data_IF_215970803513
#
_entry.id   IF_215970803513
#
_cell.length_a   1.000
_cell.length_b   1.000
_cell.length_c   1.000
_cell.angle_alpha   90.00
_cell.angle_beta   90.00
_cell.angle_gamma   90.00
#
_symmetry.space_group_name_H-M   'P 1'
#
loop_
_entity.id
_entity.type
_entity.pdbx_description
1 polymer ?
#
# COMPACT_ATOMS: atom_id res chain seq x y z
N UNK A 1 -2.87 -1.25 3.30
CA UNK A 1 -4.34 -2.43 3.87
C UNK A 1 -3.77 -2.40 5.29
N UNK A 2 -4.88 -3.03 6.04
CA UNK A 2 -4.56 -2.91 7.42
C UNK A 2 -4.86 -4.46 7.68
N UNK A 3 -4.50 -4.74 8.76
CA UNK A 3 -5.21 -6.55 9.39
C UNK A 3 -6.69 -6.84 9.72
N UNK A 4 -7.48 -5.35 9.61
CA UNK A 4 -8.75 -5.75 9.45
C UNK A 4 -9.32 -5.84 8.43
N UNK A 5 -9.02 -6.11 7.53
CA UNK A 5 -9.44 -5.80 5.87
C UNK A 5 -9.55 -4.93 5.19
N UNK A 6 -8.91 -3.50 5.92
CA UNK A 6 -9.06 -2.60 4.97
C UNK A 6 -8.30 -2.58 4.23
N UNK A 7 -8.41 -2.30 2.67
CA UNK A 7 -7.92 -1.75 1.73
C UNK A 7 -8.14 -0.63 1.06
N UNK A 8 -6.83 0.50 0.93
CA UNK A 8 -7.15 1.56 0.29
C UNK A 8 -5.66 1.44 -0.87
N UNK A 9 -5.89 2.02 -2.59
CA UNK A 9 -4.99 2.02 -3.15
C UNK A 9 -5.10 3.75 -4.14
N UNK A 10 -4.36 4.00 -4.36
CA UNK A 10 -3.97 4.82 -6.24
C UNK A 10 -3.28 4.22 -6.75
N UNK A 11 -3.96 4.76 -8.23
CA UNK A 11 -2.93 4.35 -9.66
C UNK A 11 -2.43 5.75 -9.87
N UNK A 12 -1.45 5.84 -10.41
CA UNK A 12 -0.72 6.95 -10.91
C UNK A 12 0.20 6.72 -11.91
N UNK A 13 0.67 8.27 -12.69
CA UNK A 13 1.24 8.14 -13.83
C UNK A 13 3.08 8.35 -13.26
N UNK A 14 3.73 7.47 -13.89
CA UNK A 14 5.16 7.86 -13.89
C UNK A 14 5.87 7.69 -12.54
N UNK A 15 6.91 7.89 -12.11
CA UNK A 15 7.71 7.26 -11.05
C UNK A 15 7.20 7.76 -9.76
N UNK A 16 7.31 7.42 -9.20
CA UNK A 16 7.13 7.82 -7.30
C UNK A 16 7.93 8.85 -6.98
N UNK A 17 8.23 10.22 -6.40
CA UNK A 17 8.78 11.00 -5.96
C UNK A 17 8.20 11.66 -4.43
N UNK A 18 8.88 12.08 -3.84
CA UNK A 18 8.25 13.02 -2.47
C UNK A 18 7.13 13.66 -2.36
N UNK A 19 7.05 14.69 -3.29
CA UNK A 19 5.73 15.23 -3.58
C UNK A 19 4.81 14.27 -3.96
N UNK A 20 4.02 13.61 -4.75
CA UNK A 20 3.60 12.50 -5.31
C UNK A 20 3.33 11.67 -3.88
N UNK A 21 4.18 11.17 -3.44
CA UNK A 21 4.06 10.44 -1.90
C UNK A 21 3.00 11.27 -0.83
N UNK A 22 3.86 12.72 -0.40
CA UNK A 22 2.65 13.49 0.57
C UNK A 22 1.58 13.79 -0.10
N UNK A 23 1.21 13.54 -1.35
CA UNK A 23 -0.15 14.15 -2.26
C UNK A 23 -0.61 12.80 -1.74
N UNK A 24 -0.16 11.55 -1.80
CA UNK A 24 -1.04 10.22 -1.47
C UNK A 24 -1.26 10.16 -0.06
N UNK A 25 -0.48 10.39 0.80
CA UNK A 25 -0.69 10.42 2.47
C UNK A 25 -1.64 11.45 2.53
N UNK A 26 -2.00 12.52 1.82
CA UNK A 26 -3.29 13.49 2.60
C UNK A 26 -4.19 13.21 1.76
N UNK A 27 -4.52 12.12 0.84
CA UNK A 27 -5.31 11.40 0.00
C UNK A 27 -5.82 9.91 1.04
N UNK A 28 -4.76 9.76 1.45
CA UNK A 28 -5.10 8.54 2.09
C UNK A 28 -5.64 9.11 3.71
N UNK A 29 -5.31 9.55 3.86
CA UNK A 29 -5.78 10.49 5.94
C UNK A 29 -6.64 10.86 5.69
N UNK A 30 -7.17 11.23 4.47
CA UNK A 30 -8.80 12.21 4.46
C UNK A 30 -9.59 11.76 5.08
N UNK A 31 -10.53 12.35 5.84
CA UNK A 31 -11.53 11.87 6.64
C UNK A 31 -11.48 10.58 7.62
N UNK A 32 -10.19 10.31 8.24
CA UNK A 32 -9.80 9.28 8.84
C UNK A 32 -9.40 10.45 10.41
N UNK A 33 -9.92 10.14 11.44
CA UNK A 33 -10.30 10.03 12.70
C UNK A 33 -9.23 9.42 13.71
N UNK A 34 -8.82 8.35 13.39
CA UNK A 34 -8.36 7.71 14.38
C UNK A 34 -6.72 7.82 13.47
N UNK A 35 -5.79 7.69 14.61
CA UNK A 35 -4.11 7.72 14.06
C UNK A 35 -3.60 6.22 13.74
N UNK A 36 -3.03 6.46 12.63
CA UNK A 36 -2.60 4.99 11.73
C UNK A 36 -1.10 5.15 11.89
N UNK A 37 -0.93 3.94 12.18
CA UNK A 37 0.77 3.89 12.15
C UNK A 37 0.78 2.85 10.54
N UNK A 38 1.83 3.63 9.65
CA UNK A 38 2.06 3.10 8.17
C UNK A 38 3.26 2.38 8.44
N UNK A 39 3.32 1.31 7.96
CA UNK A 39 4.63 0.35 7.72
C UNK A 39 5.20 0.65 6.22
N UNK A 40 6.68 0.51 6.43
CA UNK A 40 6.52 1.35 4.39
C UNK A 40 8.03 0.93 3.89
N UNK A 41 8.41 0.29 3.58
CA UNK A 41 10.06 0.41 2.87
C UNK A 41 10.75 1.23 3.15
N UNK A 42 11.66 1.02 2.97
CA UNK A 42 13.10 2.55 3.26
C UNK A 42 13.25 3.33 2.14
N UNK A 43 12.39 3.12 1.02
CA UNK A 43 12.22 3.90 -0.10
C UNK A 43 12.80 5.56 -0.35
N UNK A 44 13.61 5.99 -1.02
CA UNK A 44 14.25 7.43 -0.74
C UNK A 44 12.94 8.42 -1.05
N UNK A 45 11.47 8.20 -1.72
CA UNK A 45 10.89 8.81 -1.74
C UNK A 45 9.92 8.98 -0.27
N UNK A 46 10.23 8.42 0.55
CA UNK A 46 9.28 8.05 1.60
C UNK A 46 9.83 9.08 2.67
N UNK A 47 11.47 9.30 2.36
CA UNK A 47 12.05 9.63 3.42
C UNK A 47 12.17 11.40 3.41
N UNK A 48 11.65 11.90 2.18
CA UNK A 48 11.76 13.67 1.87
C UNK A 48 11.58 14.47 2.71
N UNK A 49 11.83 15.53 2.84
CA UNK A 49 11.93 16.89 3.89
C UNK A 49 10.50 16.97 4.17
N UNK A 50 9.96 16.60 2.93
CA UNK A 50 8.52 17.32 2.32
C UNK A 50 7.74 16.64 3.27
N UNK A 51 7.86 14.93 3.29
CA UNK A 51 6.94 13.77 4.18
C UNK A 51 7.49 14.14 5.55
N UNK A 52 8.60 14.25 5.90
CA UNK A 52 8.48 14.34 7.19
C UNK A 52 7.83 15.68 8.30
N UNK A 53 8.07 16.58 6.80
CA UNK A 53 7.35 18.03 7.23
C UNK A 53 5.75 17.79 7.57
N UNK A 54 5.13 16.99 6.27
CA UNK A 54 3.49 16.54 6.33
C UNK A 54 3.26 15.78 7.63
N UNK A 55 3.88 14.61 7.62
CA UNK A 55 3.42 13.61 8.79
C UNK A 55 4.12 15.03 10.34
N UNK A 56 4.64 15.04 10.33
CA UNK A 56 4.45 16.34 11.63
C UNK A 56 3.18 17.07 11.87
N UNK A 57 2.99 17.75 10.43
CA UNK A 57 1.70 18.09 10.62
C UNK A 57 0.47 17.91 11.15
N UNK A 58 0.44 16.47 10.84
CA UNK A 58 -0.70 15.71 10.90
C UNK A 58 -0.59 15.62 12.98
N UNK A 59 0.56 15.95 14.14
CA UNK A 59 0.50 15.89 15.34
C UNK A 59 0.33 14.43 15.86
N UNK A 60 0.70 13.60 15.60
CA UNK A 60 0.81 12.27 16.19
C UNK A 60 -0.61 11.25 15.58
N UNK A 61 -1.48 11.39 14.21
CA UNK A 61 -2.23 11.11 13.82
C UNK A 61 -1.54 10.04 12.65
N UNK A 62 -0.51 10.74 11.90
CA UNK A 62 0.10 9.59 11.48
C UNK A 62 1.42 9.24 11.55
N UNK A 63 2.17 8.01 11.80
CA UNK A 63 3.33 7.48 11.99
C UNK A 63 4.04 6.43 11.34
N UNK A 64 5.41 7.03 10.79
CA UNK A 64 5.70 6.34 9.97
C UNK A 64 6.91 5.06 10.46
N UNK A 65 6.84 4.32 10.04
CA UNK A 65 7.62 2.44 10.38
C UNK A 65 8.10 2.56 9.29
N UNK A 66 9.66 2.48 9.18
CA UNK A 66 10.33 1.98 8.10
C UNK A 66 10.94 0.42 7.91
N UNK A 67 11.05 -0.27 7.44
CA UNK A 67 11.46 -1.63 7.10
C UNK A 67 12.40 -1.54 7.08
N UNK A 68 13.21 -2.65 7.88
CA UNK A 68 14.67 -2.48 7.70
C UNK A 68 15.30 -2.79 5.70
N UNK A 69 16.62 -2.08 5.46
CA UNK A 69 16.67 -2.45 4.01
C UNK A 69 16.39 -3.94 3.66
N UNK A 70 16.26 -4.07 2.17
CA UNK A 70 16.41 -6.11 2.06
C UNK A 70 15.58 -7.08 2.75
N UNK A 71 14.44 -6.28 3.23
CA UNK A 71 13.74 -7.18 3.83
C UNK A 71 11.84 -7.19 3.18
N UNK A 72 12.19 -7.48 1.86
CA UNK A 72 10.70 -7.31 1.28
C UNK A 72 9.62 -7.96 1.61
N UNK A 73 10.07 -9.20 2.38
CA UNK A 73 9.26 -10.62 2.71
C UNK A 73 8.41 -9.93 4.31
N UNK A 74 9.13 -8.78 4.91
CA UNK A 74 8.18 -8.17 6.20
C UNK A 74 7.57 -7.11 5.31
N UNK A 75 6.80 -7.09 4.19
CA UNK A 75 6.08 -5.86 3.63
C UNK A 75 4.98 -6.64 2.99
N UNK A 76 3.69 -6.86 3.54
CA UNK A 76 2.49 -7.50 3.20
C UNK A 76 2.13 -7.21 1.80
N UNK A 77 2.52 -5.80 1.05
CA UNK A 77 1.94 -5.87 -0.34
C UNK A 77 2.92 -6.58 -0.99
N UNK A 78 4.04 -7.30 -0.60
CA UNK A 78 4.44 -8.55 -1.51
C UNK A 78 3.49 -9.51 -1.79
N UNK A 79 2.92 -9.58 -0.83
CA UNK A 79 1.74 -10.49 -0.82
C UNK A 79 0.23 -10.61 -1.94
N UNK A 80 0.43 -9.24 -1.55
CA UNK A 80 -0.68 -8.70 -2.69
C UNK A 80 -0.25 -8.63 -4.05
N UNK A 81 0.89 -8.14 -4.39
CA UNK A 81 1.71 -8.59 -5.85
C UNK A 81 1.74 -9.81 -6.39
N UNK A 82 2.36 -10.90 -5.23
CA UNK A 82 2.29 -11.98 -5.66
C UNK A 82 0.61 -12.46 -5.79
N UNK A 83 -0.26 -12.29 -5.39
CA UNK A 83 -1.65 -12.49 -5.82
C UNK A 83 -1.99 -12.28 -7.26
N UNK A 84 -1.79 -11.04 -7.37
CA UNK A 84 -1.93 -9.88 -8.50
C UNK A 84 -1.68 -10.92 -9.69
N UNK A 85 -0.32 -11.51 -9.87
CA UNK A 85 0.78 -11.88 -10.95
C UNK A 85 -0.04 -13.23 -10.90
N UNK A 86 -0.26 -13.76 -9.93
CA UNK A 86 -1.30 -15.14 -9.87
C UNK A 86 -2.37 -15.39 -10.28
N UNK A 87 -3.11 -14.46 -10.55
CA UNK A 87 -4.28 -14.79 -10.57
C UNK A 87 -5.08 -13.79 -11.46
N UNK A 88 -4.70 -12.75 -12.08
CA UNK A 88 -5.20 -11.85 -12.75
C UNK A 88 -4.11 -11.09 -13.80
N UNK A 89 -3.53 -10.05 -13.39
CA UNK A 89 -2.45 -9.24 -14.54
C UNK A 89 -1.40 -9.80 -15.37
N UNK A 90 -0.58 -11.22 -14.66
CA UNK A 90 0.22 -12.17 -15.70
C UNK A 90 -0.33 -13.35 -16.32
N UNK A 91 -1.92 -13.61 -15.67
CA UNK A 91 -2.50 -15.19 -16.06
C UNK A 91 -3.08 -14.42 -17.82
N UNK A 92 -3.57 -13.27 -17.94
CA UNK A 92 -4.06 -13.36 -19.27
C UNK A 92 -3.00 -12.08 -19.92
N UNK A 93 -3.05 -12.14 -21.52
CA UNK A 93 -2.19 -10.69 -22.13
C UNK A 93 -3.21 -9.63 -22.14
N UNK A 94 -2.95 -8.41 -22.24
CA UNK A 94 -3.72 -7.47 -22.64
C UNK A 94 -4.64 -7.86 -23.75
N UNK A 95 -5.76 -7.50 -23.83
CA UNK A 95 -6.39 -7.49 -25.18
C UNK A 95 -6.27 -6.34 -25.65
N UNK A 96 -6.76 -6.24 -27.19
CA UNK A 96 -6.27 -4.53 -28.08
C UNK A 96 -7.25 -3.40 -27.50
N UNK A 97 -6.71 -2.93 -27.23
CA UNK A 97 -7.59 -1.22 -26.61
C UNK A 97 -7.15 -1.44 -25.24
N UNK A 98 -7.13 -2.30 -24.30
CA UNK A 98 -7.37 -2.48 -22.88
C UNK A 98 -5.86 -2.04 -22.80
N UNK A 99 -5.69 -1.20 -21.26
CA UNK A 99 -4.57 -0.65 -20.80
C UNK A 99 -4.43 -1.15 -19.60
N UNK A 100 -3.31 -1.13 -18.96
CA UNK A 100 -2.54 -2.09 -18.01
C UNK A 100 -3.02 -1.17 -16.54
N UNK A 101 -2.84 -0.05 -16.31
CA UNK A 101 -3.54 0.51 -15.26
C UNK A 101 -4.64 0.27 -15.53
N UNK A 102 -6.13 0.33 -16.17
CA UNK A 102 -7.42 0.04 -16.15
C UNK A 102 -7.57 -1.62 -15.81
N UNK A 103 -6.53 -2.70 -15.71
CA UNK A 103 -6.39 -3.76 -15.70
C UNK A 103 -6.14 -4.15 -13.94
N UNK A 104 -5.12 -3.16 -13.69
CA UNK A 104 -4.94 -3.27 -12.51
C UNK A 104 -5.91 -2.71 -11.87
N UNK A 105 -6.20 -1.55 -11.97
CA UNK A 105 -6.87 -1.04 -10.96
C UNK A 105 -8.48 -1.79 -10.61
N UNK A 106 -8.86 -2.32 -11.74
CA UNK A 106 -9.72 -3.13 -11.17
C UNK A 106 -9.43 -4.79 -10.41
N UNK A 107 -8.09 -4.97 -10.64
CA UNK A 107 -8.29 -5.81 -9.93
C UNK A 107 -7.59 -5.48 -8.23
N UNK A 108 -7.15 -4.44 -8.24
CA UNK A 108 -7.20 -3.91 -6.59
C UNK A 108 -8.14 -3.59 -5.90
N UNK A 109 -9.24 -3.03 -7.00
CA UNK A 109 -10.87 -2.87 -6.54
C UNK A 109 -11.20 -4.65 -5.91
N UNK A 110 -11.57 -5.51 -6.55
CA UNK A 110 -11.86 -6.88 -6.12
C UNK A 110 -11.14 -6.86 -5.54
N UNK A 111 -9.60 -6.78 -4.81
CA UNK A 111 -9.15 -7.04 -3.19
C UNK A 111 -10.01 -6.22 -2.84
N UNK A 112 -10.06 -5.19 -2.66
CA UNK A 112 -10.30 -4.25 -1.96
C UNK A 112 -11.89 -4.69 -1.45
N UNK A 113 -12.71 -5.07 -2.35
CA UNK A 113 -14.16 -5.68 -1.87
C UNK A 113 -14.17 -7.24 -1.23
N UNK A 114 -13.22 -7.56 -0.75
CA UNK A 114 -12.79 -8.79 0.01
C UNK A 114 -12.12 -8.69 0.67
N UNK A 115 -12.93 -8.17 2.33
CA UNK A 115 -12.28 -8.02 3.56
C UNK A 115 -11.52 -9.35 3.56
N UNK A 116 -11.79 -10.20 3.82
CA UNK A 116 -11.48 -12.03 3.96
C UNK A 116 -10.01 -12.13 3.58
N UNK A 117 -10.07 -12.08 2.17
CA UNK A 117 -8.70 -11.77 1.22
C UNK A 117 -8.07 -11.13 1.88
N UNK A 118 -7.78 -9.89 2.36
CA UNK A 118 -6.78 -8.98 2.65
C UNK A 118 -6.54 -9.84 4.00
N UNK A 119 -6.97 -10.08 4.76
CA UNK A 119 -7.43 -10.14 6.49
C UNK A 119 -6.27 -11.42 6.16
N UNK A 120 -6.66 -12.88 4.82
CA UNK A 120 -5.79 -13.42 4.87
C UNK A 120 -4.39 -12.79 4.67
N UNK A 121 -3.96 -12.45 3.86
CA UNK A 121 -2.32 -11.72 3.70
C UNK A 121 -1.33 -11.73 4.79
N UNK A 122 -2.13 -10.97 6.20
CA UNK A 122 -1.88 -10.90 7.60
C UNK A 122 -1.48 -11.88 8.38
N UNK A 123 -2.17 -13.28 7.58
CA UNK A 123 -2.12 -14.78 8.37
C UNK A 123 -0.75 -15.25 8.34
N UNK A 124 0.00 -14.69 7.16
CA UNK A 124 1.41 -15.05 6.59
C UNK A 124 2.46 -15.11 7.61
N UNK A 125 3.11 -15.78 7.89
CA UNK A 125 4.01 -15.75 9.37
C UNK A 125 5.14 -14.97 9.39
N UNK A 126 5.70 -14.20 8.14
CA UNK A 126 6.55 -13.39 8.08
C UNK A 126 5.94 -11.85 8.04
N UNK A 127 4.77 -11.19 8.23
CA UNK A 127 3.63 -10.41 8.02
C UNK A 127 2.87 -9.93 9.35
N UNK A 128 2.60 -11.36 10.12
CA UNK A 128 2.03 -11.50 11.34
C UNK A 128 2.48 -10.48 12.26
N UNK A 129 3.68 -10.21 12.62
CA UNK A 129 3.75 -9.39 13.43
C UNK A 129 2.99 -8.07 13.57
N UNK A 130 2.68 -7.39 12.51
CA UNK A 130 1.76 -6.55 12.15
C UNK A 130 0.41 -6.39 12.92
N UNK A 131 -0.28 -7.19 13.24
CA UNK A 131 -1.69 -7.76 13.94
C UNK A 131 -1.54 -7.37 15.38
N UNK A 132 0.18 -7.45 15.93
CA UNK A 132 0.26 -6.83 17.28
C UNK A 132 1.06 -5.36 18.17
N UNK A 133 0.58 -4.53 16.39
CA UNK A 133 1.62 -3.59 16.60
C UNK A 133 -0.01 -2.53 17.88
#
# INVERSE_FOLDING_TARGET
MNSKGGFWFAVYSGGLNGELFVDLLKRMMKGRRRPIHLVLDGWPAHKTRGVRDDVDSLKGRLTLHFLPGDAPDLNPDELVWSYTKRTGVARSPLRSGEKLADRVHDQLSDIAARPELVRSFFRHPSVAYISDL
#
